data_IF_969953971770
#
_entry.id   IF_969953971770
#
_cell.length_a   1.000
_cell.length_b   1.000
_cell.length_c   1.000
_cell.angle_alpha   90.00
_cell.angle_beta   90.00
_cell.angle_gamma   90.00
#
_symmetry.space_group_name_H-M   'P 1'
#
loop_
_entity.id
_entity.type
_entity.pdbx_description
1 polymer ?
#
# COMPACT_ATOMS: atom_id res chain seq x y z
N UNK A 1 -30.28 0.00 -5.39
CA UNK A 1 -30.03 -0.10 -3.66
C UNK A 1 -28.82 -1.32 -3.97
N UNK A 2 -28.80 -2.34 -4.91
CA UNK A 2 -27.22 -3.33 -4.85
C UNK A 2 -25.56 -2.25 -4.36
N UNK A 3 -25.58 -0.72 -4.37
CA UNK A 3 -24.31 -0.42 -4.76
C UNK A 3 -23.66 -0.42 -3.48
N UNK A 4 -24.38 -0.27 -2.50
CA UNK A 4 -23.96 0.02 -0.93
C UNK A 4 -23.48 -1.29 -0.14
N UNK A 5 -24.13 -2.36 -0.57
CA UNK A 5 -23.87 -3.94 0.18
C UNK A 5 -22.79 -4.00 -0.43
N UNK A 6 -22.50 -4.45 -2.08
CA UNK A 6 -21.31 -4.50 -2.94
C UNK A 6 -20.34 -3.87 -2.05
N UNK A 7 -20.48 -2.58 -1.75
CA UNK A 7 -18.98 -1.75 -1.20
C UNK A 7 -18.54 -1.83 0.22
N UNK A 8 -19.71 -2.18 0.86
CA UNK A 8 -19.53 -3.02 2.30
C UNK A 8 -18.81 -4.43 2.28
N UNK A 9 -18.76 -4.94 1.43
CA UNK A 9 -18.48 -6.74 1.18
C UNK A 9 -17.36 -6.26 0.66
N UNK A 10 -16.73 -5.83 -0.16
CA UNK A 10 -15.88 -5.32 -0.09
C UNK A 10 -14.68 -4.71 0.81
N UNK A 11 -15.16 -3.44 1.37
CA UNK A 11 -14.51 -3.22 2.14
C UNK A 11 -14.36 -4.23 3.75
N UNK A 12 -14.69 -5.16 3.75
CA UNK A 12 -15.15 -6.00 4.71
C UNK A 12 -14.06 -7.15 4.58
N UNK A 13 -13.91 -7.29 3.14
CA UNK A 13 -12.72 -8.15 2.66
C UNK A 13 -11.38 -7.67 3.03
N UNK A 14 -11.58 -6.52 2.31
CA UNK A 14 -10.03 -6.10 1.96
C UNK A 14 -9.50 -5.48 3.73
N UNK A 15 -10.27 -5.00 4.56
CA UNK A 15 -9.87 -5.16 5.94
C UNK A 15 -9.78 -6.57 6.39
N UNK A 16 -10.05 -7.43 5.89
CA UNK A 16 -10.28 -9.04 6.83
C UNK A 16 -8.64 -9.60 6.52
N UNK A 17 -8.37 -8.83 5.13
CA UNK A 17 -7.24 -9.37 4.50
C UNK A 17 -5.59 -8.62 4.96
N UNK A 18 -6.16 -7.77 5.39
CA UNK A 18 -5.30 -6.70 6.23
C UNK A 18 -4.86 -7.32 7.21
N UNK A 19 -5.69 -7.58 8.34
CA UNK A 19 -5.62 -7.75 9.60
C UNK A 19 -5.22 -9.10 9.16
N UNK A 20 -5.70 -10.08 8.30
CA UNK A 20 -4.69 -11.49 8.37
C UNK A 20 -3.62 -11.74 8.17
N UNK A 21 -3.10 -10.31 7.23
CA UNK A 21 -1.62 -10.46 6.67
C UNK A 21 -1.21 -9.70 8.05
N UNK A 22 -1.50 -8.58 8.74
CA UNK A 22 -1.15 -7.48 9.45
C UNK A 22 -0.84 -8.93 10.59
N UNK A 23 -1.40 -9.44 11.25
CA UNK A 23 -1.45 -10.49 11.97
C UNK A 23 -0.58 -12.05 12.08
N UNK A 24 -0.65 -12.22 10.67
CA UNK A 24 0.99 -13.51 10.07
C UNK A 24 2.58 -12.42 10.57
N UNK A 25 2.64 -10.69 10.12
CA UNK A 25 3.91 -10.71 10.43
C UNK A 25 3.99 -10.18 11.39
N UNK A 26 2.84 -9.99 12.49
CA UNK A 26 3.09 -9.97 14.42
C UNK A 26 3.61 -11.13 14.73
N UNK A 27 2.82 -12.30 14.31
CA UNK A 27 3.47 -13.64 14.43
C UNK A 27 4.57 -13.85 14.66
N UNK A 28 4.48 -13.67 12.67
CA UNK A 28 6.82 -13.87 12.40
C UNK A 28 7.05 -12.86 13.23
N UNK A 29 7.63 -12.17 13.41
CA UNK A 29 8.31 -11.03 14.10
C UNK A 29 8.54 -11.28 15.58
N UNK A 30 7.30 -12.06 16.34
CA UNK A 30 7.67 -12.74 17.18
C UNK A 30 8.42 -14.08 17.72
N UNK A 31 8.33 -14.63 16.58
CA UNK A 31 8.34 -15.96 16.16
C UNK A 31 10.04 -16.29 15.82
N UNK A 32 10.65 -15.04 16.01
CA UNK A 32 11.85 -15.16 15.15
C UNK A 32 12.47 -16.10 13.76
N UNK A 33 11.31 -16.89 13.32
CA UNK A 33 11.93 -17.58 12.15
C UNK A 33 12.14 -16.48 11.00
N UNK A 34 13.35 -17.69 10.34
CA UNK A 34 14.25 -17.22 9.11
C UNK A 34 13.19 -16.50 8.25
N UNK A 35 13.68 -15.44 6.97
CA UNK A 35 13.12 -15.14 6.40
C UNK A 35 12.19 -16.00 5.56
N UNK A 36 10.64 -15.76 5.66
CA UNK A 36 10.11 -16.76 4.95
C UNK A 36 9.86 -16.96 3.93
N UNK A 37 10.57 -18.34 3.21
CA UNK A 37 10.58 -18.79 1.59
C UNK A 37 9.13 -18.46 1.24
N UNK A 38 8.60 -17.60 0.43
CA UNK A 38 7.38 -17.24 -0.26
C UNK A 38 7.42 -18.05 -1.53
N UNK A 39 6.31 -19.02 -1.14
CA UNK A 39 6.12 -19.87 -2.81
C UNK A 39 5.53 -18.53 -3.86
N UNK A 40 6.51 -19.27 -5.28
CA UNK A 40 6.10 -17.97 -6.23
C UNK A 40 4.61 -18.13 -6.42
N UNK A 41 3.38 -18.71 -6.18
CA UNK A 41 2.06 -18.73 -6.51
C UNK A 41 1.35 -17.72 -5.19
N UNK A 42 2.18 -18.02 -3.82
CA UNK A 42 1.35 -16.62 -2.87
C UNK A 42 2.13 -15.30 -3.62
N UNK A 43 3.05 -14.95 -4.45
CA UNK A 43 3.36 -14.12 -4.72
C UNK A 43 2.19 -13.46 -5.99
N UNK A 44 2.19 -14.35 -6.68
CA UNK A 44 1.45 -14.17 -7.61
C UNK A 44 -0.28 -13.90 -7.15
N UNK A 45 -1.11 -14.41 -6.07
CA UNK A 45 -2.00 -14.35 -5.02
C UNK A 45 -1.73 -13.21 -4.48
N UNK A 46 -1.15 -12.67 -4.01
CA UNK A 46 -1.04 -11.33 -3.24
C UNK A 46 -0.69 -10.41 -4.21
N UNK A 47 0.21 -10.45 -5.45
CA UNK A 47 -0.17 -9.33 -7.04
C UNK A 47 -1.08 -9.27 -7.32
N UNK A 48 -1.74 -10.26 -7.68
CA UNK A 48 -3.60 -10.53 -8.30
C UNK A 48 -4.31 -9.37 -7.45
N UNK A 49 -4.10 -9.85 -6.30
CA UNK A 49 -5.09 -9.35 -4.92
C UNK A 49 -4.86 -7.57 -5.04
N UNK A 50 -3.53 -7.44 -4.52
CA UNK A 50 -3.20 -6.12 -4.63
C UNK A 50 -3.47 -5.40 -5.62
N UNK A 51 -2.96 -5.98 -7.27
CA UNK A 51 -3.75 -5.01 -8.38
C UNK A 51 -5.06 -5.42 -8.70
N UNK A 52 -6.16 -6.03 -7.63
CA UNK A 52 -7.63 -5.45 -7.95
C UNK A 52 -7.96 -5.05 -7.37
N UNK A 53 -7.37 -4.71 -5.88
CA UNK A 53 -7.80 -3.53 -4.77
C UNK A 53 -7.16 -2.54 -5.05
N UNK A 54 -5.83 -2.43 -6.19
CA UNK A 54 -5.68 -0.94 -6.35
C UNK A 54 -6.54 -0.32 -7.45
N UNK A 55 -6.77 -1.48 -8.63
CA UNK A 55 -8.01 -0.59 -9.32
C UNK A 55 -9.32 0.10 -8.95
N UNK A 56 -10.12 -1.04 -8.13
CA UNK A 56 -11.03 -0.16 -7.40
C UNK A 56 -11.52 0.49 -6.35
N UNK A 57 -9.96 0.65 -5.55
CA UNK A 57 -10.56 1.49 -4.45
C UNK A 57 -8.93 2.44 -4.07
N UNK A 58 -8.09 2.01 -4.81
CA UNK A 58 -5.99 2.69 -5.06
C UNK A 58 -6.05 2.03 -3.23
N UNK A 59 -6.61 0.83 -2.27
CA UNK A 59 -6.14 0.34 -1.22
C UNK A 59 -5.23 -0.69 -1.63
N UNK A 60 -4.44 -1.03 -2.32
CA UNK A 60 -2.94 -1.91 -2.50
C UNK A 60 -2.36 -1.77 -1.40
N UNK A 61 -1.83 -0.37 -0.68
CA UNK A 61 -1.11 0.08 0.04
C UNK A 61 -0.71 -0.79 1.04
N UNK A 62 -1.81 -0.52 1.86
CA UNK A 62 -1.78 -2.10 3.33
C UNK A 62 -1.39 -3.30 2.80
N UNK A 63 -1.70 -4.03 1.56
CA UNK A 63 -1.53 -5.45 1.50
C UNK A 63 -0.16 -5.85 0.95
N UNK A 64 0.23 -4.51 0.05
CA UNK A 64 1.81 -4.38 -0.42
C UNK A 64 2.76 -4.23 0.52
N UNK A 65 2.31 -3.36 1.92
CA UNK A 65 3.26 -2.83 2.97
C UNK A 65 3.30 -4.35 3.69
N UNK A 66 2.36 -4.65 3.83
CA UNK A 66 2.35 -6.09 4.83
C UNK A 66 3.47 -6.97 4.61
N UNK A 67 2.98 -7.34 2.46
CA UNK A 67 3.80 -8.30 1.93
C UNK A 67 4.94 -7.74 2.16
N UNK A 68 5.79 -6.83 1.91
CA UNK A 68 7.27 -6.36 1.99
C UNK A 68 7.99 -6.26 3.28
N UNK A 69 6.86 -6.68 4.90
CA UNK A 69 7.62 -5.79 5.98
C UNK A 69 7.65 -7.68 5.94
N UNK A 70 6.90 -8.13 5.59
CA UNK A 70 7.31 -10.02 5.52
C UNK A 70 8.48 -10.36 5.47
N UNK A 71 8.57 -10.06 4.37
CA UNK A 71 10.17 -10.40 3.63
C UNK A 71 11.12 -9.83 4.42
N UNK A 72 11.00 -8.91 5.76
CA UNK A 72 12.41 -8.62 6.67
C UNK A 72 13.47 -7.98 5.70
N UNK A 73 13.14 -7.02 4.73
CA UNK A 73 13.72 -5.92 4.22
C UNK A 73 14.06 -4.80 4.85
N UNK A 74 15.67 -4.82 4.30
CA UNK A 74 16.07 -3.76 5.03
C UNK A 74 15.11 -2.34 4.40
N UNK A 75 15.36 -1.20 5.62
CA UNK A 75 14.01 -0.15 5.65
C UNK A 75 14.36 0.99 4.42
N UNK A 76 15.69 0.80 3.65
CA UNK A 76 16.06 1.44 2.49
C UNK A 76 15.16 0.58 1.30
N UNK A 77 15.76 -0.61 1.41
CA UNK A 77 15.30 -1.69 1.11
C UNK A 77 13.59 -1.64 0.70
N UNK A 78 13.03 -1.89 1.62
CA UNK A 78 11.66 -1.99 2.11
C UNK A 78 10.51 0.09 1.09
N UNK A 79 11.49 0.84 1.15
CA UNK A 79 11.01 1.88 0.72
C UNK A 79 11.29 1.91 -0.72
N UNK A 80 12.59 1.60 -0.87
CA UNK A 80 12.71 1.46 -2.08
C UNK A 80 11.80 0.97 -3.39
N UNK A 81 11.70 -0.73 -3.21
CA UNK A 81 10.94 -1.43 -3.24
C UNK A 81 9.41 -1.19 -3.45
N UNK A 82 8.58 -0.72 -2.39
CA UNK A 82 7.24 0.23 -2.74
C UNK A 82 6.86 1.02 -3.72
N UNK A 83 8.31 1.83 -3.61
CA UNK A 83 8.24 3.19 -4.48
C UNK A 83 8.21 2.59 -5.49
N UNK A 84 9.38 2.29 -6.04
CA UNK A 84 9.36 1.23 -7.36
C UNK A 84 8.29 0.49 -8.26
N UNK A 85 7.57 -0.40 -6.92
CA UNK A 85 6.30 -0.97 -7.12
C UNK A 85 5.39 -0.36 -7.67
N UNK A 86 4.67 0.76 -6.95
CA UNK A 86 3.92 2.24 -7.04
C UNK A 86 4.06 3.04 -8.76
N UNK A 87 4.91 2.87 -8.71
CA UNK A 87 5.70 3.51 -10.09
C UNK A 87 5.17 3.15 -11.15
N UNK A 88 5.43 1.59 -11.50
CA UNK A 88 5.17 0.72 -12.28
C UNK A 88 3.60 0.32 -12.41
N UNK A 89 3.15 0.36 -11.27
CA UNK A 89 1.35 0.26 -10.98
C UNK A 89 0.71 1.79 -11.80
N UNK A 90 1.26 2.51 -10.92
CA UNK A 90 0.54 3.81 -11.45
C UNK A 90 0.73 4.53 -12.94
N UNK A 91 1.74 4.04 -13.77
CA UNK A 91 2.37 3.84 -15.03
C UNK A 91 1.52 3.11 -15.85
N UNK A 92 1.12 1.79 -15.44
CA UNK A 92 0.31 1.30 -16.14
C UNK A 92 -1.23 1.74 -16.20
N UNK A 93 -1.41 2.36 -15.15
CA UNK A 93 -3.13 2.59 -14.69
C UNK A 93 -3.09 3.91 -15.61
N UNK A 94 -2.08 4.85 -15.83
CA UNK A 94 -2.42 6.11 -16.96
C UNK A 94 -3.62 6.03 -18.10
N UNK A 95 -3.11 5.03 -18.55
CA UNK A 95 -3.72 4.68 -19.85
C UNK A 95 -5.13 4.72 -19.73
N UNK A 96 -5.15 3.49 -18.68
CA UNK A 96 -7.12 3.33 -17.96
C UNK A 96 -7.82 5.08 -17.50
N UNK A 97 -6.89 5.52 -16.90
CA UNK A 97 -7.31 7.07 -16.15
C UNK A 97 -7.53 8.36 -17.54
N UNK A 98 -7.04 8.23 -18.31
CA UNK A 98 -6.62 8.85 -19.59
C UNK A 98 -7.82 8.47 -20.71
N UNK A 99 -8.25 7.25 -21.00
CA UNK A 99 -8.91 6.82 -22.37
C UNK A 99 -10.21 5.90 -21.56
N UNK A 100 -10.20 5.41 -20.56
CA UNK A 100 -11.13 4.29 -20.16
C UNK A 100 -12.30 5.32 -19.30
N UNK A 101 -11.45 5.58 -18.18
CA UNK A 101 -12.39 6.45 -17.17
C UNK A 101 -12.45 8.06 -17.51
N UNK A 102 -11.96 8.34 -18.14
CA UNK A 102 -11.80 9.66 -18.62
C UNK A 102 -11.86 10.91 -17.05
N UNK A 103 -10.45 10.33 -16.65
CA UNK A 103 -10.80 11.05 -14.83
C UNK A 103 -9.62 12.10 -15.06
N UNK A 104 -9.10 12.65 -16.08
CA UNK A 104 -7.92 13.66 -16.25
C UNK A 104 -8.38 14.21 -17.25
N UNK A 105 -8.70 15.59 -16.69
CA UNK A 105 -9.17 16.63 -16.96
C UNK A 105 -8.22 18.02 -16.92
N UNK A 106 -8.53 19.28 -17.39
CA UNK A 106 -7.65 20.41 -17.28
C UNK A 106 -7.11 21.09 -15.89
N UNK A 107 -8.37 21.09 -15.46
CA UNK A 107 -8.65 21.40 -13.91
C UNK A 107 -7.76 20.46 -13.02
N UNK A 108 -7.86 18.94 -13.32
CA UNK A 108 -7.03 17.92 -12.18
C UNK A 108 -5.41 18.19 -12.56
N UNK A 109 -5.14 18.68 -13.95
CA UNK A 109 -4.11 18.41 -14.15
C UNK A 109 -3.12 19.97 -13.57
N UNK A 110 -4.19 20.98 -13.59
CA UNK A 110 -4.03 22.42 -12.56
C UNK A 110 -3.54 22.23 -11.81
N UNK A 111 -4.18 21.53 -10.79
CA UNK A 111 -4.00 20.96 -9.33
C UNK A 111 -3.36 19.77 -8.95
N UNK A 112 -2.66 19.21 -9.82
CA UNK A 112 -1.95 18.40 -10.14
C UNK A 112 -0.34 19.19 -10.29
N UNK A 113 -0.28 19.87 -11.14
CA UNK A 113 0.98 20.99 -11.43
C UNK A 113 1.37 22.05 -10.02
N UNK A 114 -0.16 22.66 -9.38
CA UNK A 114 0.27 22.98 -8.27
C UNK A 114 0.59 22.40 -7.03
N UNK A 115 0.37 21.24 -6.62
CA UNK A 115 0.90 20.28 -5.58
C UNK A 115 2.14 19.95 -6.06
N UNK A 116 3.16 20.13 -6.98
CA UNK A 116 4.19 19.90 -7.03
C UNK A 116 5.31 19.95 -5.79
N UNK A 117 5.05 21.68 -5.79
CA UNK A 117 6.22 22.12 -4.79
C UNK A 117 5.96 21.55 -3.36
N UNK A 118 4.66 21.28 -3.04
CA UNK A 118 4.16 20.70 -1.99
C UNK A 118 4.90 19.13 -1.64
N UNK A 119 4.68 18.51 -2.86
CA UNK A 119 5.07 17.10 -2.77
C UNK A 119 6.45 17.06 -2.80
N UNK A 120 7.04 17.93 -3.71
CA UNK A 120 8.62 17.36 -3.25
C UNK A 120 9.10 17.93 -1.84
N UNK A 121 8.55 19.00 -0.68
CA UNK A 121 8.81 19.01 -0.23
C UNK A 121 8.47 18.01 0.91
N UNK A 122 7.65 17.51 0.72
CA UNK A 122 6.88 16.47 1.89
C UNK A 122 7.91 15.00 1.36
N UNK A 123 8.18 15.17 0.29
CA UNK A 123 9.33 13.89 -0.18
C UNK A 123 10.98 14.31 0.49
N UNK A 124 11.22 14.87 0.07
CA UNK A 124 12.57 15.71 1.38
C UNK A 124 12.83 15.36 2.35
N UNK A 125 11.25 16.21 3.18
CA UNK A 125 11.05 15.82 4.39
C UNK A 125 11.29 14.40 4.58
N UNK A 126 10.44 13.52 3.89
CA UNK A 126 10.35 11.91 4.48
C UNK A 126 11.44 11.73 4.43
N UNK A 127 11.82 11.78 3.03
CA UNK A 127 13.78 11.28 3.28
C UNK A 127 14.39 11.29 4.20
N UNK A 128 14.20 12.59 4.79
CA UNK A 128 15.17 13.02 5.48
C UNK A 128 14.59 12.36 7.04
N UNK A 129 13.85 12.01 7.44
CA UNK A 129 13.11 11.78 8.29
C UNK A 129 13.37 10.01 8.74
N UNK A 130 13.21 9.60 7.46
CA UNK A 130 13.45 7.95 6.97
C UNK A 130 15.32 7.45 7.31
N UNK A 131 16.14 8.70 7.32
CA UNK A 131 17.40 8.40 7.47
C UNK A 131 18.05 8.45 9.11
N UNK A 132 16.76 9.20 9.61
CA UNK A 132 17.33 9.21 11.21
C UNK A 132 16.34 8.30 12.17
N UNK A 133 15.37 7.90 11.00
CA UNK A 133 14.47 6.58 12.13
C UNK A 133 15.13 5.19 12.08
N UNK A 134 15.98 4.60 13.47
CA UNK A 134 16.43 3.25 13.21
C UNK A 134 15.60 2.15 12.87
N UNK A 135 16.03 1.17 12.15
CA UNK A 135 14.66 0.17 12.08
C UNK A 135 13.87 -0.84 12.65
N UNK A 136 14.11 -0.58 14.09
CA UNK A 136 12.71 -1.45 15.07
C UNK A 136 11.48 -0.50 14.93
N UNK A 137 11.50 1.15 15.27
CA UNK A 137 10.40 1.86 15.49
C UNK A 137 9.64 2.33 13.94
N UNK A 138 11.15 2.25 13.29
CA UNK A 138 9.91 2.44 11.30
C UNK A 138 9.05 0.82 10.81
N UNK A 139 9.08 -0.36 11.31
CA UNK A 139 8.75 -1.01 11.65
C UNK A 139 7.40 -1.53 12.65
N UNK A 140 7.36 -0.31 13.73
CA UNK A 140 6.25 -0.36 14.33
C UNK A 140 5.05 0.66 13.91
N UNK A 141 5.83 1.52 13.07
CA UNK A 141 5.20 2.86 12.95
C UNK A 141 4.19 2.48 11.48
N UNK A 142 5.25 1.97 10.44
CA UNK A 142 4.32 0.73 9.80
C UNK A 142 3.49 -0.16 9.80
N UNK A 143 3.79 -0.70 10.95
CA UNK A 143 2.31 -1.67 11.44
C UNK A 143 1.13 -0.91 12.25
N UNK A 144 1.72 -0.07 12.76
CA UNK A 144 0.81 0.98 13.15
C UNK A 144 0.01 1.78 12.13
N UNK A 145 0.69 1.87 11.02
CA UNK A 145 -0.30 2.70 9.76
C UNK A 145 -1.27 1.67 9.41
N UNK A 146 -0.95 0.41 9.20
CA UNK A 146 -1.51 -0.34 8.27
C UNK A 146 -2.58 -1.02 9.31
N UNK A 147 -2.81 -1.37 10.34
CA UNK A 147 -3.84 -1.54 12.00
C UNK A 147 -4.53 -0.25 11.50
N UNK A 148 -4.54 1.33 11.59
CA UNK A 148 -4.96 2.84 11.25
C UNK A 148 -5.60 1.98 10.22
N UNK A 149 -5.25 2.24 9.10
CA UNK A 149 -5.58 1.96 7.41
C UNK A 149 -6.61 0.94 7.53
N UNK A 150 -6.51 -0.47 8.21
CA UNK A 150 -7.61 -1.38 8.50
C UNK A 150 -8.36 -0.84 8.95
N UNK A 151 -8.20 -0.03 10.27
CA UNK A 151 -9.65 0.13 10.77
C UNK A 151 -10.52 1.47 10.00
N UNK A 152 -9.68 2.07 9.15
CA UNK A 152 -10.24 2.87 9.03
C UNK A 152 -11.32 2.78 7.43
N UNK A 153 -11.23 1.40 7.15
CA UNK A 153 -11.71 0.45 5.79
C UNK A 153 -13.12 -0.40 6.33
N UNK A 154 -12.79 -0.23 8.16
CA UNK A 154 -13.94 -0.54 8.42
C UNK A 154 -15.50 0.51 8.97
N UNK A 155 -15.09 1.36 9.15
CA UNK A 155 -15.55 2.91 9.20
C UNK A 155 -16.35 2.95 8.34
N UNK A 156 -17.49 3.77 8.03
CA UNK A 156 -18.55 3.98 6.84
C UNK A 156 -18.27 4.81 6.41
#
# INVERSE_FOLDING_TARGET
>A
VGGSDSNRLFKIVMAGTTFTCAGFVIWNEFNQQRKPKLKIWMIAVIGILSGFASMIGNAAGPIIAVYFLALRLEKLEYVSSIVWLFWVVNIVKLPFHIFVWETIDCNVLKTDLLSIPALLAGLAAGVWVLKRIPEKPFRIVVLVSIFIAGIMLLIP
#
